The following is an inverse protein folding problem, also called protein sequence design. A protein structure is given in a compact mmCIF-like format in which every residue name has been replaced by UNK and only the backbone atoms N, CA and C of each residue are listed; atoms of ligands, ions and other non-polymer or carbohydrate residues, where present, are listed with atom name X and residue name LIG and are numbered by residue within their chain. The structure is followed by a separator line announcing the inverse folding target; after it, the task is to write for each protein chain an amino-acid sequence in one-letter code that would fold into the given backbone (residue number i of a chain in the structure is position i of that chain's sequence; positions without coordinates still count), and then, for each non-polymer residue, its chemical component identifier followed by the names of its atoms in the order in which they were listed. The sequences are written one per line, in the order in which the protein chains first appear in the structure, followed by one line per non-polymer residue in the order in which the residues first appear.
data_IF_051432924254
#
_entry.id   IF_051432924254
#
_cell.length_a   1.000
_cell.length_b   1.000
_cell.length_c   1.000
_cell.angle_alpha   90.00
_cell.angle_beta   90.00
_cell.angle_gamma   90.00
#
_symmetry.space_group_name_H-M   'P 1'
#
loop_
_entity.id
_entity.type
_entity.pdbx_description
1 polymer ?
#
# COMPACT_ATOMS: atom_id res chain seq x y z
N UNK A 1 34.83 -3.04 17.10
CA UNK A 1 34.00 -2.53 17.04
C UNK A 1 33.41 -1.46 17.86
N UNK A 2 33.47 0.03 17.37
CA UNK A 2 33.09 1.26 17.85
C UNK A 2 31.68 1.48 17.64
N UNK A 3 31.41 2.07 19.26
CA UNK A 3 30.16 2.05 19.59
C UNK A 3 28.67 2.53 18.74
N UNK A 4 29.45 3.39 17.90
CA UNK A 4 28.34 3.52 16.77
C UNK A 4 28.26 3.07 15.63
N UNK A 5 29.02 2.21 15.08
CA UNK A 5 28.92 0.74 14.51
C UNK A 5 27.84 -0.21 15.40
N UNK A 6 27.76 -0.63 16.65
CA UNK A 6 26.80 -1.12 17.24
C UNK A 6 25.49 -0.93 17.16
N UNK A 7 25.36 0.41 16.97
CA UNK A 7 23.77 1.17 17.59
C UNK A 7 23.05 1.05 16.22
N UNK A 8 23.86 1.84 15.10
CA UNK A 8 23.63 1.56 13.58
C UNK A 8 22.75 0.34 13.44
N UNK A 9 24.14 -0.87 13.59
CA UNK A 9 23.30 -2.29 13.52
C UNK A 9 22.33 -2.38 13.79
N UNK A 10 21.94 -2.31 15.41
CA UNK A 10 20.12 -2.26 16.36
C UNK A 10 19.24 -1.91 15.79
N UNK A 11 19.59 -0.46 15.24
CA UNK A 11 18.57 0.75 14.65
C UNK A 11 18.36 -0.06 13.45
N UNK A 12 19.42 -0.74 12.42
CA UNK A 12 18.83 -1.08 10.77
C UNK A 12 18.13 -2.54 11.33
N UNK A 13 18.22 -3.29 12.09
CA UNK A 13 17.93 -4.33 12.64
C UNK A 13 16.22 -3.99 12.95
N UNK A 14 15.79 -3.02 13.94
CA UNK A 14 14.68 -2.93 14.29
C UNK A 14 13.86 -1.87 13.36
N UNK A 15 14.27 -1.30 12.43
CA UNK A 15 14.17 -0.49 11.16
C UNK A 15 13.53 -1.88 10.16
N UNK A 16 14.17 -2.46 9.83
CA UNK A 16 14.00 -3.56 8.67
C UNK A 16 12.77 -5.03 9.62
N UNK A 17 13.02 -4.87 10.77
CA UNK A 17 11.74 -6.13 11.82
C UNK A 17 10.23 -5.02 11.46
N UNK A 18 10.44 -3.40 12.01
CA UNK A 18 9.33 -2.68 11.76
C UNK A 18 8.72 -2.34 10.27
N UNK A 19 9.51 -2.58 9.32
CA UNK A 19 9.46 -2.47 7.71
C UNK A 19 8.52 -3.71 7.04
N UNK A 20 8.89 -4.87 7.90
CA UNK A 20 8.21 -5.59 7.42
C UNK A 20 7.35 -6.33 7.81
N UNK A 21 6.53 -5.14 9.29
CA UNK A 21 5.41 -5.61 9.63
C UNK A 21 4.06 -4.72 9.27
N UNK A 22 4.97 -3.63 8.86
CA UNK A 22 4.11 -2.08 8.22
C UNK A 22 3.79 -3.06 6.38
N UNK A 23 4.51 -3.46 5.65
CA UNK A 23 4.81 -4.44 4.32
C UNK A 23 3.47 -5.35 5.10
N UNK A 24 3.63 -5.83 5.85
CA UNK A 24 2.59 -7.19 6.23
C UNK A 24 1.20 -6.40 6.44
N UNK A 25 0.82 -5.37 7.19
CA UNK A 25 -0.40 -4.88 7.03
C UNK A 25 -0.88 -4.19 5.89
N UNK A 26 0.15 -3.98 4.97
CA UNK A 26 -0.46 -3.26 3.53
C UNK A 26 -1.07 -4.63 2.25
N UNK A 27 -0.57 -5.40 2.94
CA UNK A 27 -0.82 -7.01 2.41
C UNK A 27 -1.82 -7.95 2.92
N UNK A 28 -2.02 -7.40 4.15
CA UNK A 28 -3.16 -8.13 4.38
C UNK A 28 -4.35 -6.83 4.31
N UNK A 29 -4.67 -5.89 4.44
CA UNK A 29 -5.45 -4.85 3.90
C UNK A 29 -5.52 -4.97 1.98
N UNK A 30 -4.94 -5.31 1.06
CA UNK A 30 -5.09 -5.65 -0.61
C UNK A 30 -6.10 -7.04 -0.33
N UNK A 31 -5.86 -7.60 0.82
CA UNK A 31 -7.15 -9.10 0.41
C UNK A 31 -8.54 -8.52 1.44
N UNK A 32 -8.03 -7.35 1.59
CA UNK A 32 -9.84 -6.74 2.25
C UNK A 32 -10.29 -6.05 1.08
N UNK A 33 -9.55 -5.25 0.15
CA UNK A 33 -9.49 -4.37 -0.72
C UNK A 33 -10.47 -5.61 -2.19
N UNK A 34 -10.14 -6.34 -2.18
CA UNK A 34 -9.95 -7.40 -3.07
C UNK A 34 -11.71 -7.84 -2.83
N UNK A 35 -11.84 -8.37 -1.80
CA UNK A 35 -13.15 -8.79 -1.25
C UNK A 35 -14.12 -7.80 -0.95
N UNK A 36 -13.75 -6.35 -0.97
CA UNK A 36 -14.80 -5.70 -1.27
C UNK A 36 -15.22 -4.99 -3.00
N UNK A 37 -13.73 -5.13 -3.75
CA UNK A 37 -13.84 -5.51 -4.75
C UNK A 37 -15.08 -6.54 -5.45
N UNK A 38 -14.67 -7.56 -5.19
CA UNK A 38 -15.48 -8.81 -5.63
C UNK A 38 -17.22 -8.37 -4.84
N UNK A 39 -17.43 -8.16 -3.68
CA UNK A 39 -18.59 -8.14 -3.07
C UNK A 39 -19.43 -6.71 -4.36
N UNK A 40 -18.93 -5.63 -4.04
CA UNK A 40 -19.25 -4.59 -5.00
C UNK A 40 -19.43 -4.99 -6.78
N UNK A 41 -19.22 -5.84 -7.05
CA UNK A 41 -18.77 -6.13 -8.72
C UNK A 41 -20.44 -7.18 -8.38
N UNK A 42 -20.31 -7.80 -7.92
CA UNK A 42 -21.29 -9.15 -7.80
C UNK A 42 -23.21 -8.69 -7.31
N UNK A 43 -22.89 -7.13 -6.70
CA UNK A 43 -23.80 -6.53 -6.38
C UNK A 43 -24.65 -5.67 -7.32
N UNK A 44 -23.45 -5.17 -7.78
CA UNK A 44 -23.79 -4.67 -9.32
C UNK A 44 -24.44 -5.18 -10.59
N UNK A 45 -23.67 -6.20 -10.70
CA UNK A 45 -24.14 -7.22 -11.52
C UNK A 45 -25.82 -7.50 -11.08
N UNK A 46 -25.90 -8.07 -9.86
CA UNK A 46 -27.31 -8.42 -9.47
C UNK A 46 -28.85 -7.30 -9.49
N UNK A 47 -28.32 -5.67 -8.97
CA UNK A 47 -29.21 -4.60 -9.51
C UNK A 47 -28.66 -4.28 -10.82
N UNK A 48 -27.86 -4.33 -11.51
CA UNK A 48 -28.15 -4.20 -13.28
C UNK A 48 -29.14 -5.21 -13.69
N UNK A 49 -29.31 -6.35 -13.59
CA UNK A 49 -30.21 -7.28 -13.65
C UNK A 49 -31.54 -7.21 -13.00
N UNK A 50 -31.79 -6.33 -12.01
CA UNK A 50 -33.13 -5.98 -11.54
C UNK A 50 -33.84 -4.46 -11.91
N UNK A 51 -32.23 -3.48 -13.02
CA UNK A 51 -33.20 -2.59 -13.10
C UNK A 51 -33.39 -2.63 -14.52
N UNK A 52 -33.15 -3.52 -15.24
CA UNK A 52 -33.48 -3.58 -16.66
C UNK A 52 -34.90 -4.28 -16.62
N UNK A 53 -35.02 -4.73 -15.48
CA UNK A 53 -36.82 -5.42 -15.26
C UNK A 53 -37.76 -4.29 -14.82
N UNK A 54 -37.14 -3.06 -13.95
CA UNK A 54 -37.80 -2.14 -13.25
C UNK A 54 -38.09 -1.06 -13.70
N UNK A 55 -37.33 -0.34 -14.92
CA UNK A 55 -37.25 0.85 -15.10
C UNK A 55 -36.91 1.88 -13.95
N UNK A 56 -36.39 1.37 -12.54
CA UNK A 56 -36.79 2.62 -11.64
C UNK A 56 -35.63 3.14 -11.35
N UNK A 57 -36.07 4.85 -11.13
CA UNK A 57 -34.72 5.52 -10.75
C UNK A 57 -34.25 5.57 -9.53
N UNK A 58 -34.41 4.47 -8.27
CA UNK A 58 -33.98 4.80 -7.24
C UNK A 58 -32.69 3.10 -7.21
N UNK A 59 -33.04 1.96 -7.81
CA UNK A 59 -32.24 1.53 -8.76
C UNK A 59 -31.23 1.36 -9.35
N UNK A 60 -31.16 2.44 -10.08
CA UNK A 60 -30.07 3.22 -11.05
C UNK A 60 -29.47 4.00 -10.24
N UNK A 61 -29.54 4.69 -9.25
CA UNK A 61 -28.78 5.59 -8.45
C UNK A 61 -27.93 4.28 -7.39
N UNK A 62 -28.54 3.30 -6.96
CA UNK A 62 -28.10 1.66 -6.16
C UNK A 62 -26.69 1.47 -7.18
N UNK A 63 -26.95 1.24 -8.15
CA UNK A 63 -26.03 0.83 -9.22
C UNK A 63 -25.07 2.25 -9.52
N UNK A 64 -25.11 3.21 -9.78
CA UNK A 64 -24.47 4.05 -9.55
C UNK A 64 -23.08 4.39 -8.61
N UNK A 65 -23.79 4.23 -7.44
CA UNK A 65 -23.10 3.64 -5.84
C UNK A 65 -22.36 2.72 -5.76
N UNK A 66 -22.66 1.55 -6.11
CA UNK A 66 -21.87 0.68 -6.22
C UNK A 66 -20.73 0.39 -7.01
N UNK A 67 -20.88 1.12 -8.46
CA UNK A 67 -20.12 1.46 -9.57
C UNK A 67 -19.16 2.32 -9.03
N UNK A 68 -19.81 3.36 -8.15
CA UNK A 68 -18.31 4.54 -7.50
C UNK A 68 -17.78 4.03 -6.63
N UNK A 69 -18.14 2.72 -5.38
CA UNK A 69 -17.43 2.03 -5.02
C UNK A 69 -16.21 1.22 -5.81
N UNK A 70 -16.52 0.43 -6.74
CA UNK A 70 -15.99 -0.32 -7.55
C UNK A 70 -14.08 0.67 -7.76
N UNK A 71 -14.95 2.20 -8.71
CA UNK A 71 -14.15 2.42 -8.74
C UNK A 71 -13.00 2.88 -8.14
N UNK A 72 -13.47 3.94 -6.76
CA UNK A 72 -12.53 4.07 -5.58
C UNK A 72 -11.83 2.55 -5.22
N UNK A 73 -12.47 1.72 -5.17
CA UNK A 73 -11.94 0.69 -4.46
C UNK A 73 -10.36 0.48 -5.25
N UNK A 74 -10.66 0.08 -6.72
CA UNK A 74 -9.46 -0.05 -7.87
C UNK A 74 -8.25 0.96 -7.45
N UNK A 75 -8.77 2.39 -7.53
CA UNK A 75 -7.97 3.38 -7.46
C UNK A 75 -7.07 3.03 -6.19
N UNK A 76 -7.71 2.82 -5.05
CA UNK A 76 -6.77 2.69 -4.04
C UNK A 76 -6.17 1.51 -3.81
N UNK A 77 -6.27 0.45 -4.68
CA UNK A 77 -5.63 -0.75 -4.97
C UNK A 77 -4.26 -0.52 -5.98
N UNK A 78 -4.63 0.49 -6.90
CA UNK A 78 -3.56 1.03 -7.95
C UNK A 78 -2.62 1.88 -7.15
N UNK A 79 -2.95 2.87 -6.38
CA UNK A 79 -2.29 3.99 -5.19
C UNK A 79 -1.27 3.06 -4.02
N UNK A 80 -2.07 1.78 -3.68
CA UNK A 80 -1.06 0.59 -2.83
C UNK A 80 -0.35 -0.16 -3.66
N UNK A 81 -0.48 -0.72 -4.99
CA UNK A 81 0.75 -0.97 -5.52
C UNK A 81 1.09 -0.05 -5.49
N UNK A 82 1.42 0.85 -6.61
CA UNK A 82 2.76 2.19 -6.60
C UNK A 82 3.16 2.20 -5.56
N UNK A 83 2.76 2.42 -3.86
CA UNK A 83 3.15 2.65 -2.98
C UNK A 83 4.33 1.44 -2.41
N UNK A 84 3.85 0.16 -2.72
CA UNK A 84 4.85 -1.48 -2.47
C UNK A 84 5.95 -1.77 -3.77
N UNK A 85 5.48 -0.81 -4.92
CA UNK A 85 6.15 -1.03 -6.33
C UNK A 85 7.47 0.44 -5.97
N UNK A 86 8.18 0.22 -4.85
CA UNK A 86 9.42 1.09 -4.11
C UNK A 86 10.68 -0.18 -5.08
N UNK A 87 10.59 -0.34 -6.22
CA UNK A 87 12.30 -0.80 -6.58
C UNK A 87 12.61 0.10 -7.01
N UNK A 88 14.09 0.05 -6.89
CA UNK A 88 14.54 1.67 -7.25
C UNK A 88 14.32 2.96 -6.56
N UNK A 89 15.01 3.38 -5.15
CA UNK A 89 15.63 4.68 -5.10
C UNK A 89 14.89 5.69 -3.97
N UNK A 90 13.42 5.61 -4.34
CA UNK A 90 12.68 6.51 -3.91
C UNK A 90 11.28 6.45 -2.52
N UNK A 91 11.53 5.13 -1.85
CA UNK A 91 11.02 5.23 -0.47
C UNK A 91 10.61 6.69 0.25
N UNK A 92 9.51 7.07 0.34
CA UNK A 92 9.18 7.85 0.93
C UNK A 92 8.99 7.89 2.57
N UNK A 93 9.80 7.06 3.33
CA UNK A 93 10.41 6.22 4.58
C UNK A 93 11.75 6.52 4.90
N UNK A 94 12.30 7.53 3.82
CA UNK A 94 13.78 7.65 4.54
C UNK A 94 14.31 6.06 3.93
N UNK A 95 15.53 6.43 2.92
CA UNK A 95 16.23 5.82 2.39
C UNK A 95 17.55 6.42 2.62
N UNK A 96 17.89 5.56 4.43
CA UNK A 96 19.19 6.20 4.66
C UNK A 96 20.37 6.24 3.24
N UNK A 97 21.55 6.81 3.48
CA UNK A 97 22.11 7.26 2.35
C UNK A 97 23.19 5.54 2.14
N UNK A 98 23.32 5.14 1.59
CA UNK A 98 24.15 3.56 1.31
C UNK A 98 25.35 4.58 0.72
N UNK A 99 25.97 5.26 1.91
CA UNK A 99 27.11 6.26 1.42
C UNK A 99 28.14 5.67 2.32
N UNK A 100 29.59 5.46 2.04
CA UNK A 100 30.35 4.72 2.94
C UNK A 100 30.89 5.89 4.02
N UNK A 101 30.50 5.88 5.23
CA UNK A 101 31.55 6.43 6.04
C UNK A 101 32.52 6.29 6.56
N UNK A 102 33.77 6.00 5.71
CA UNK A 102 35.00 5.36 5.76
C UNK A 102 36.12 6.33 4.80
N UNK A 103 35.76 7.80 5.80
CA UNK A 103 36.77 8.52 4.92
C UNK A 103 36.60 10.26 6.21
N UNK A 104 38.01 10.24 6.82
CA UNK A 104 37.93 11.54 7.63
C UNK A 104 38.39 10.96 9.53
N UNK A 105 38.22 9.75 9.84
CA UNK A 105 39.26 9.47 11.08
C UNK A 105 40.32 8.84 10.78
N UNK A 106 41.34 9.03 10.10
CA UNK A 106 42.91 9.03 10.03
C UNK A 106 43.22 10.00 8.42
N UNK A 107 43.65 11.20 9.69
CA UNK A 107 44.67 11.65 10.03
C UNK A 107 44.85 12.25 11.32
N UNK A 108 44.90 11.62 12.77
CA UNK A 108 45.73 12.50 13.57
C UNK A 108 47.43 12.81 13.37
N UNK A 109 48.07 14.13 13.42
CA UNK A 109 49.16 14.14 14.09
C UNK A 109 48.76 15.73 14.48
#
# INVERSE_FOLDING_TARGET
MTKFKRHTTEEMNNWEKTQANELAKIRTSQHHLIYNLVAYVVISIIEYWLAEISKSQTLRADAFNNLSGIISTFLLMMGLHIAQDVDDDDIIGARLPSGNYQAHITYGV
#
